data_IF_561154900371
#
_entry.id   IF_561154900371
#
_cell.length_a   1.000
_cell.length_b   1.000
_cell.length_c   1.000
_cell.angle_alpha   90.00
_cell.angle_beta   90.00
_cell.angle_gamma   90.00
#
_symmetry.space_group_name_H-M   'P 1'
#
loop_
_entity.id
_entity.type
_entity.pdbx_description
1 polymer ?
#
# COMPACT_ATOMS: atom_id res chain seq x y z
N UNK A 1 6.46 -14.05 23.12
CA UNK A 1 6.75 -12.72 21.79
C UNK A 1 7.05 -13.81 20.57
N UNK A 2 6.02 -12.91 19.70
CA UNK A 2 6.64 -13.33 18.33
C UNK A 2 7.75 -12.88 17.91
N UNK A 3 8.85 -13.37 17.42
CA UNK A 3 9.82 -12.13 16.52
C UNK A 3 9.56 -12.30 15.61
N UNK A 4 9.37 -11.12 14.73
CA UNK A 4 9.48 -11.09 13.21
C UNK A 4 10.46 -11.38 12.13
N UNK A 5 10.85 -12.60 11.48
CA UNK A 5 11.64 -12.57 11.14
C UNK A 5 10.82 -13.33 9.63
N UNK A 6 12.18 -12.98 8.62
CA UNK A 6 12.09 -13.03 7.07
C UNK A 6 11.95 -14.56 6.60
N UNK A 7 11.51 -14.74 5.26
CA UNK A 7 10.69 -15.91 4.92
C UNK A 7 11.51 -16.90 4.15
N UNK A 8 11.78 -17.99 4.56
CA UNK A 8 12.73 -19.32 4.16
C UNK A 8 12.45 -20.44 4.51
N UNK A 9 12.08 -21.18 3.24
CA UNK A 9 12.12 -22.54 3.43
C UNK A 9 13.49 -23.50 3.04
N UNK A 10 13.52 -23.70 4.19
CA UNK A 10 14.80 -25.07 4.14
C UNK A 10 14.39 -26.10 4.89
N UNK A 11 14.97 -27.53 4.73
CA UNK A 11 14.82 -28.89 5.34
C UNK A 11 13.72 -29.37 6.16
N UNK A 12 12.76 -28.94 6.07
CA UNK A 12 11.47 -29.49 6.49
C UNK A 12 10.53 -28.52 7.61
N UNK A 13 10.76 -27.42 7.98
CA UNK A 13 10.23 -26.56 8.74
C UNK A 13 9.45 -25.72 7.77
N UNK A 14 7.93 -25.69 7.87
CA UNK A 14 7.11 -24.70 7.59
C UNK A 14 7.15 -23.09 8.22
N UNK A 15 7.30 -22.18 7.66
CA UNK A 15 7.14 -20.76 8.18
C UNK A 15 7.10 -19.87 7.24
N UNK A 16 5.76 -19.31 7.32
CA UNK A 16 4.86 -17.90 7.01
C UNK A 16 5.53 -17.83 5.62
N UNK A 17 5.84 -18.04 4.45
CA UNK A 17 5.65 -17.62 2.75
C UNK A 17 6.93 -18.09 1.44
N UNK A 18 6.35 -17.42 0.45
CA UNK A 18 6.92 -17.95 -0.71
C UNK A 18 7.16 -16.75 -1.57
N UNK A 19 8.15 -17.34 -2.78
CA UNK A 19 9.18 -16.84 -3.69
C UNK A 19 8.64 -15.20 -4.29
N UNK A 20 9.75 -14.85 -4.98
CA UNK A 20 9.58 -13.50 -5.57
C UNK A 20 8.94 -12.97 -6.86
N UNK A 21 8.73 -12.01 -7.22
CA UNK A 21 8.86 -10.69 -6.17
C UNK A 21 8.49 -10.13 -5.24
N UNK A 22 9.49 -10.11 -4.56
CA UNK A 22 9.12 -9.18 -2.77
C UNK A 22 9.22 -7.71 -3.08
N UNK A 23 8.78 -6.96 -2.00
CA UNK A 23 9.05 -6.07 -1.42
C UNK A 23 10.86 -5.52 -1.26
N UNK A 24 10.94 -4.64 -2.18
CA UNK A 24 12.51 -4.46 -2.41
C UNK A 24 13.09 -3.81 -1.21
N UNK A 25 13.58 -4.00 -0.08
CA UNK A 25 13.95 -3.66 1.31
C UNK A 25 14.96 -2.97 0.71
N UNK A 26 15.41 -1.95 1.19
CA UNK A 26 17.31 -1.62 1.30
C UNK A 26 17.40 -1.97 3.15
N UNK A 27 18.52 -3.49 2.67
CA UNK A 27 19.01 -3.96 3.72
C UNK A 27 19.72 -3.58 5.39
N UNK A 28 19.66 -2.23 5.28
CA UNK A 28 20.79 -1.56 6.10
C UNK A 28 19.85 -0.72 7.39
N UNK A 29 18.20 -0.54 7.15
CA UNK A 29 17.97 -0.17 8.67
C UNK A 29 16.55 -1.49 8.88
N UNK A 30 16.52 -1.98 9.70
CA UNK A 30 15.52 -2.85 10.46
C UNK A 30 14.61 -2.26 10.81
N UNK A 31 14.03 -1.10 10.61
CA UNK A 31 12.60 -0.16 10.77
C UNK A 31 12.01 0.17 9.19
N UNK A 32 13.11 -0.55 8.19
CA UNK A 32 12.07 -0.44 6.85
C UNK A 32 11.15 -1.32 6.35
N UNK A 33 10.20 -1.64 7.07
CA UNK A 33 9.34 -2.89 6.64
C UNK A 33 7.87 -2.52 5.94
N UNK A 34 8.86 -2.90 4.60
CA UNK A 34 7.37 -3.28 3.37
C UNK A 34 5.95 -4.00 3.84
N UNK A 35 5.85 -4.02 4.84
CA UNK A 35 5.05 -4.56 5.86
C UNK A 35 4.59 -4.42 7.24
N UNK A 36 3.35 -4.26 7.25
CA UNK A 36 2.40 -4.27 8.67
C UNK A 36 1.79 -5.26 9.21
N UNK A 37 2.45 -6.46 9.93
CA UNK A 37 1.45 -7.22 11.06
C UNK A 37 0.92 -6.70 11.83
N UNK A 38 -0.66 -6.97 11.47
CA UNK A 38 -1.75 -6.18 12.90
C UNK A 38 -2.40 -7.48 13.16
N UNK A 39 -1.86 -8.18 13.83
CA UNK A 39 -2.46 -9.13 14.62
C UNK A 39 -3.44 -9.18 15.64
N UNK A 40 -4.67 -9.65 14.98
CA UNK A 40 -5.91 -9.90 15.82
C UNK A 40 -5.70 -10.89 16.45
N UNK A 41 -5.36 -11.19 18.26
CA UNK A 41 -5.25 -12.45 19.18
C UNK A 41 -6.77 -12.51 19.57
N UNK A 42 -7.60 -12.49 18.52
CA UNK A 42 -9.10 -12.77 18.91
C UNK A 42 -9.04 -14.05 19.71
N UNK A 43 -8.37 -14.89 19.71
CA UNK A 43 -8.88 -16.26 20.73
C UNK A 43 -8.83 -17.58 19.57
N UNK A 44 -9.28 -17.18 18.18
CA UNK A 44 -9.54 -17.92 17.13
C UNK A 44 -8.12 -19.07 16.62
N UNK A 45 -7.19 -18.11 16.87
CA UNK A 45 -5.64 -18.54 16.17
C UNK A 45 -5.53 -17.88 14.50
N UNK A 46 -5.91 -17.00 14.27
CA UNK A 46 -5.53 -16.12 13.16
C UNK A 46 -4.78 -15.14 13.54
N UNK A 47 -4.46 -14.36 11.99
CA UNK A 47 -3.36 -13.30 11.80
C UNK A 47 -4.01 -12.41 10.92
N UNK A 48 -3.77 -10.77 10.72
CA UNK A 48 -3.67 -10.78 9.57
C UNK A 48 -2.53 -9.54 8.94
N UNK A 49 -1.95 -9.83 7.95
CA UNK A 49 -0.75 -9.34 7.19
C UNK A 49 -1.16 -8.04 6.13
N UNK A 50 -0.66 -7.21 6.79
CA UNK A 50 -0.48 -5.86 5.41
C UNK A 50 0.90 -6.05 4.61
N UNK A 51 0.71 -6.42 3.60
CA UNK A 51 1.89 -5.98 2.56
C UNK A 51 2.25 -4.94 1.71
N UNK A 52 3.41 -4.26 1.75
CA UNK A 52 3.33 -2.46 1.01
C UNK A 52 4.66 -3.12 0.11
N UNK A 53 4.13 -3.63 -1.01
CA UNK A 53 5.15 -4.22 -2.06
C UNK A 53 5.64 -3.67 -3.08
N UNK A 54 6.61 -3.11 -2.85
CA UNK A 54 7.03 -2.33 -4.70
C UNK A 54 8.90 -3.16 -5.28
N UNK A 55 8.69 -3.00 -6.25
CA UNK A 55 10.04 -3.73 -6.86
C UNK A 55 10.91 -3.11 -7.33
N UNK A 56 11.20 -3.04 -9.06
CA UNK A 56 12.05 -2.17 -9.79
C UNK A 56 11.35 -0.75 -10.18
N UNK A 57 9.89 -1.06 -9.91
CA UNK A 57 8.71 0.22 -9.98
C UNK A 57 8.83 0.45 -8.71
N UNK A 58 8.87 1.73 -8.00
CA UNK A 58 9.15 2.80 -7.01
C UNK A 58 7.06 2.74 -6.44
N UNK A 59 6.28 2.47 -7.79
CA UNK A 59 5.07 2.15 -7.20
C UNK A 59 5.10 1.17 -5.60
N UNK A 60 3.76 1.75 -4.86
CA UNK A 60 3.32 0.58 -3.55
C UNK A 60 2.21 -0.13 -4.05
N UNK A 61 2.33 -1.52 -4.02
CA UNK A 61 1.29 -2.47 -4.24
C UNK A 61 0.93 -3.11 -3.58
N UNK A 62 -0.50 -2.79 -2.75
CA UNK A 62 -1.18 -3.33 -1.62
C UNK A 62 -1.32 -4.95 -1.68
N UNK A 63 -0.72 -6.12 -0.70
CA UNK A 63 -1.58 -7.01 -0.12
C UNK A 63 -2.42 -7.39 1.28
N UNK A 64 -2.85 -8.07 0.97
CA UNK A 64 -3.60 -8.57 2.38
C UNK A 64 -3.50 -10.00 2.66
N UNK A 65 -2.95 -10.50 3.82
CA UNK A 65 -3.04 -11.86 3.79
C UNK A 65 -3.67 -12.35 5.06
N UNK A 66 -5.07 -13.37 5.09
CA UNK A 66 -5.65 -13.60 6.11
C UNK A 66 -5.18 -15.06 6.47
N UNK A 67 -4.46 -15.64 7.74
CA UNK A 67 -3.78 -16.82 7.93
C UNK A 67 -4.73 -17.37 8.97
N UNK A 68 -4.59 -18.77 8.86
CA UNK A 68 -5.14 -19.45 10.41
C UNK A 68 -4.14 -20.34 11.14
N UNK A 69 -3.49 -20.71 12.26
CA UNK A 69 -2.76 -20.74 12.74
C UNK A 69 -3.06 -22.03 13.82
N UNK A 70 -2.44 -22.94 14.42
CA UNK A 70 -2.33 -24.49 15.07
C UNK A 70 -0.97 -24.66 15.89
N UNK A 71 -1.29 -24.30 17.31
CA UNK A 71 0.11 -25.01 18.20
C UNK A 71 -0.17 -26.23 18.04
N UNK A 72 1.22 -26.92 17.42
CA UNK A 72 1.35 -28.38 17.69
C UNK A 72 3.39 -28.32 18.23
N UNK A 73 3.04 -29.44 18.83
CA UNK A 73 4.14 -29.32 19.57
C UNK A 73 5.38 -28.32 20.22
N UNK A 74 4.80 -27.29 20.62
CA UNK A 74 5.26 -25.98 20.66
C UNK A 74 5.68 -24.44 19.94
N UNK A 75 5.10 -25.37 18.85
CA UNK A 75 5.24 -24.61 17.31
C UNK A 75 3.94 -24.13 16.93
N UNK A 76 4.07 -22.97 16.44
CA UNK A 76 3.05 -22.57 15.43
C UNK A 76 2.80 -22.93 14.06
N UNK A 77 2.10 -23.58 13.64
CA UNK A 77 1.71 -24.00 12.14
C UNK A 77 0.45 -23.76 11.15
N UNK A 78 1.03 -22.36 10.19
CA UNK A 78 -0.36 -22.05 9.44
C UNK A 78 -0.76 -23.40 8.97
N UNK A 79 -2.16 -23.48 9.29
CA UNK A 79 -3.09 -24.19 8.82
C UNK A 79 -4.15 -23.77 7.47
N UNK A 80 -4.21 -22.80 7.30
CA UNK A 80 -5.12 -21.84 6.20
C UNK A 80 -4.59 -20.52 5.74
N UNK A 81 -4.17 -20.19 4.76
CA UNK A 81 -4.15 -18.66 3.88
C UNK A 81 -4.65 -18.39 3.16
N UNK A 82 -4.81 -17.29 2.80
CA UNK A 82 -5.49 -16.33 2.02
C UNK A 82 -5.70 -14.69 2.04
N UNK A 83 -4.21 -15.33 0.18
CA UNK A 83 -3.87 -13.68 0.34
C UNK A 83 -4.64 -13.13 -0.84
N UNK A 84 -5.04 -11.76 -0.40
CA UNK A 84 -5.63 -10.90 -1.33
C UNK A 84 -4.46 -9.76 -2.06
N UNK A 85 -4.45 -9.43 -2.94
CA UNK A 85 -4.26 -8.35 -4.24
C UNK A 85 -4.99 -7.18 -3.99
N UNK A 86 -4.91 -6.05 -3.86
CA UNK A 86 -5.28 -4.73 -3.53
C UNK A 86 -4.76 -3.32 -4.42
N UNK A 87 -4.66 -4.13 -5.78
CA UNK A 87 -3.74 -3.74 -6.52
C UNK A 87 -4.66 -3.04 -7.70
N UNK A 88 -5.87 -3.31 -7.73
CA UNK A 88 -7.46 -2.77 -8.12
C UNK A 88 -8.65 -2.19 -7.64
N UNK A 89 -8.53 -1.62 -6.23
CA UNK A 89 -9.69 -1.11 -5.41
C UNK A 89 -11.12 -1.01 -6.01
N UNK A 90 -11.98 -1.32 -6.16
CA UNK A 90 -12.98 -1.24 -6.29
C UNK A 90 -14.33 -1.01 -5.41
N UNK A 91 -13.63 -1.04 -4.29
CA UNK A 91 -14.86 -0.43 -2.89
C UNK A 91 -13.76 -0.45 -1.77
N UNK A 92 -15.26 0.69 -0.99
CA UNK A 92 -14.43 1.39 0.22
C UNK A 92 -14.09 0.36 1.27
N UNK A 93 -14.48 -0.48 1.67
CA UNK A 93 -14.00 -1.66 1.90
C UNK A 93 -12.41 -2.17 1.65
N UNK A 94 -12.39 -2.38 0.71
CA UNK A 94 -11.18 -3.13 0.32
C UNK A 94 -9.72 -1.75 0.07
N UNK A 95 -10.42 -0.80 0.17
CA UNK A 95 -9.83 0.74 0.70
C UNK A 95 -9.44 0.58 2.00
N UNK A 96 -10.29 0.47 2.37
CA UNK A 96 -9.85 0.82 4.35
C UNK A 96 -9.34 -0.62 4.27
N UNK A 97 -8.67 -1.73 4.13
CA UNK A 97 -8.24 -2.70 4.09
C UNK A 97 -6.56 -2.34 3.81
N UNK A 98 -6.77 -1.71 2.29
CA UNK A 98 -5.33 -1.23 2.14
C UNK A 98 -4.68 0.07 3.14
N UNK A 99 -5.80 0.69 3.45
CA UNK A 99 -4.49 1.96 3.92
C UNK A 99 -5.95 2.66 5.08
N UNK A 100 -5.53 1.99 6.14
CA UNK A 100 -6.22 2.19 7.59
C UNK A 100 -5.58 3.25 8.08
N UNK A 101 -4.40 3.71 7.50
CA UNK A 101 -3.60 5.44 7.52
C UNK A 101 -2.76 5.24 6.68
N UNK A 102 -2.45 6.31 5.97
CA UNK A 102 -1.55 6.75 4.54
C UNK A 102 0.15 7.04 5.51
N UNK A 103 -0.03 8.29 6.34
CA UNK A 103 1.36 8.69 6.70
C UNK A 103 1.83 7.84 8.08
N UNK A 104 2.90 7.79 7.82
CA UNK A 104 3.99 7.07 8.57
C UNK A 104 3.80 5.86 8.19
N UNK A 105 3.65 4.99 6.86
CA UNK A 105 3.09 4.01 6.17
C UNK A 105 4.42 3.70 5.09
N UNK A 106 4.62 2.67 4.63
CA UNK A 106 5.20 2.78 3.52
C UNK A 106 4.77 3.03 2.05
N UNK A 107 3.30 3.53 2.17
CA UNK A 107 2.91 4.49 1.40
C UNK A 107 2.93 6.13 1.48
N UNK A 108 3.23 6.45 2.45
CA UNK A 108 3.77 7.81 2.97
C UNK A 108 5.35 8.06 2.37
N UNK A 109 5.46 8.64 1.10
CA UNK A 109 6.17 8.44 0.24
C UNK A 109 7.22 9.79 1.05
N UNK A 110 6.95 10.82 1.90
CA UNK A 110 7.51 11.62 2.24
C UNK A 110 8.77 11.27 3.27
N UNK A 111 8.45 10.03 3.90
CA UNK A 111 9.71 9.94 4.85
C UNK A 111 10.49 8.77 4.66
N UNK A 112 10.15 7.73 3.42
CA UNK A 112 11.05 6.52 3.66
C UNK A 112 11.60 6.39 1.90
N UNK A 113 11.93 8.17 1.38
CA UNK A 113 12.92 8.26 0.18
C UNK A 113 12.62 7.84 -1.20
N UNK A 114 11.04 7.49 -1.02
CA UNK A 114 10.74 6.80 -2.02
C UNK A 114 10.03 7.74 -3.19
N UNK A 115 9.64 8.91 -2.74
CA UNK A 115 9.58 10.19 -3.21
C UNK A 115 10.74 10.75 -4.20
N UNK A 116 11.63 10.77 -4.29
CA UNK A 116 12.82 11.12 -4.92
C UNK A 116 13.40 10.18 -5.96
N UNK A 117 12.76 8.83 -5.40
CA UNK A 117 12.64 7.23 -7.03
C UNK A 117 11.64 7.76 -7.60
N UNK A 118 10.42 8.16 -7.03
CA UNK A 118 9.05 8.59 -8.25
C UNK A 118 9.75 9.62 -9.00
N UNK A 119 10.54 10.78 -8.69
CA UNK A 119 10.42 11.77 -8.86
C UNK A 119 11.84 12.03 -10.38
N UNK A 120 12.97 11.30 -9.85
CA UNK A 120 13.71 10.68 -11.10
C UNK A 120 13.37 10.12 -12.03
N UNK A 121 12.54 9.11 -11.81
CA UNK A 121 12.01 7.58 -12.68
C UNK A 121 10.93 9.20 -13.55
N UNK A 122 10.05 9.89 -13.02
CA UNK A 122 9.34 10.74 -13.62
C UNK A 122 10.52 11.54 -14.78
N UNK A 123 11.17 11.95 -14.37
CA UNK A 123 12.23 13.07 -15.16
C UNK A 123 13.01 12.23 -16.06
N UNK A 124 13.42 10.89 -16.09
CA UNK A 124 14.13 10.00 -17.00
C UNK A 124 13.43 9.09 -17.71
N UNK A 125 11.77 8.87 -17.46
CA UNK A 125 10.95 7.87 -18.03
C UNK A 125 10.09 8.69 -19.05
N UNK A 126 9.40 8.53 -20.24
CA UNK A 126 8.30 8.76 -21.46
C UNK A 126 7.50 8.40 -21.10
N UNK A 127 7.23 7.44 -20.28
CA UNK A 127 6.01 6.56 -20.01
C UNK A 127 5.05 7.42 -19.55
N UNK A 128 3.87 7.27 -19.91
CA UNK A 128 2.15 7.89 -19.49
C UNK A 128 2.34 8.11 -17.80
N UNK A 129 2.55 6.81 -17.19
CA UNK A 129 2.60 6.30 -16.17
C UNK A 129 2.91 7.28 -15.12
N UNK A 130 4.01 8.08 -15.34
CA UNK A 130 4.92 9.06 -14.56
C UNK A 130 4.67 10.76 -15.17
N UNK A 131 4.03 10.68 -16.29
CA UNK A 131 3.19 11.79 -16.74
C UNK A 131 2.02 12.16 -15.83
N UNK A 132 1.50 11.12 -15.46
CA UNK A 132 0.13 10.97 -14.52
C UNK A 132 0.01 11.54 -13.05
N UNK A 133 1.51 11.34 -12.44
CA UNK A 133 1.95 11.78 -11.28
C UNK A 133 1.99 13.42 -10.66
N UNK A 134 1.85 14.08 -12.58
CA UNK A 134 2.18 15.34 -12.26
C UNK A 134 0.29 15.80 -11.95
N UNK A 135 -0.67 15.16 -12.57
CA UNK A 135 -2.00 15.53 -11.92
C UNK A 135 -2.65 14.68 -10.46
N UNK A 136 -3.27 15.42 -9.82
CA UNK A 136 -2.94 14.83 -8.43
C UNK A 136 -4.79 14.12 -8.51
N UNK A 137 -5.67 13.71 -9.21
CA UNK A 137 -6.65 12.63 -9.97
C UNK A 137 -6.28 11.58 -10.28
N UNK A 138 -4.91 11.99 -11.15
CA UNK A 138 -4.17 10.49 -11.84
C UNK A 138 -2.94 10.06 -11.08
N UNK A 139 -2.56 10.86 -10.36
CA UNK A 139 -1.78 10.32 -9.39
C UNK A 139 -2.33 9.65 -7.96
N UNK A 140 -3.38 9.96 -7.90
CA UNK A 140 -4.23 9.44 -6.62
C UNK A 140 -4.45 7.92 -6.84
N UNK A 141 -5.09 7.98 -8.51
CA UNK A 141 -5.87 6.53 -9.07
C UNK A 141 -4.14 5.73 -8.71
N UNK A 142 -3.02 5.88 -9.27
CA UNK A 142 -2.12 5.06 -9.93
C UNK A 142 -1.77 4.54 -8.14
N UNK A 143 -1.19 5.83 -7.55
CA UNK A 143 -0.43 5.60 -6.24
C UNK A 143 -1.60 5.16 -5.38
N UNK A 144 -2.55 4.94 -4.81
CA UNK A 144 -3.69 4.73 -3.92
C UNK A 144 -4.40 2.93 -4.90
N UNK A 145 -3.37 2.72 -5.87
CA UNK A 145 -4.01 1.41 -6.51
C UNK A 145 -6.01 1.05 -6.85
N UNK A 146 -6.32 1.98 -6.98
CA UNK A 146 -7.57 2.44 -7.73
C UNK A 146 -7.53 1.87 -9.06
N UNK A 147 -8.92 1.13 -9.12
CA UNK A 147 -9.06 0.62 -10.44
C UNK A 147 -9.92 1.83 -11.39
N UNK A 148 -8.54 1.84 -12.85
CA UNK A 148 -9.44 3.23 -13.79
C UNK A 148 -10.28 2.98 -14.48
N UNK A 149 -11.74 3.05 -13.86
CA UNK A 149 -13.14 2.42 -14.87
C UNK A 149 -13.94 4.02 -13.83
N UNK A 150 -14.63 4.67 -14.30
CA UNK A 150 -15.03 5.68 -14.04
C UNK A 150 -16.74 5.14 -13.88
N UNK A 151 -17.08 3.92 -14.44
CA UNK A 151 -18.60 3.13 -13.86
C UNK A 151 -18.21 2.39 -12.50
N UNK A 152 -16.83 2.12 -12.02
CA UNK A 152 -16.38 1.34 -10.43
C UNK A 152 -15.91 1.74 -9.69
N UNK A 153 -14.78 3.26 -9.66
CA UNK A 153 -14.09 4.20 -8.95
C UNK A 153 -14.44 5.89 -9.84
N UNK A 154 -14.61 6.99 -9.26
CA UNK A 154 -15.04 7.72 -9.62
C UNK A 154 -14.06 8.68 -8.74
N UNK A 155 -12.98 9.49 -9.36
CA UNK A 155 -11.93 10.25 -8.43
C UNK A 155 -12.01 11.78 -9.11
N UNK A 156 -12.28 12.65 -7.93
CA UNK A 156 -12.58 14.18 -8.22
C UNK A 156 -11.80 14.74 -7.53
N UNK A 157 -11.03 16.16 -8.00
CA UNK A 157 -10.13 17.29 -6.53
C UNK A 157 -11.44 17.97 -6.42
N UNK A 158 -11.63 18.25 -5.23
CA UNK A 158 -12.38 19.46 -4.70
C UNK A 158 -11.84 20.68 -4.66
N UNK A 159 -12.58 21.64 -4.85
CA UNK A 159 -12.32 23.05 -5.39
C UNK A 159 -11.44 23.91 -4.19
N UNK A 160 -11.38 23.31 -3.26
CA UNK A 160 -10.39 23.44 -1.81
C UNK A 160 -9.30 23.45 -1.44
N UNK A 161 -8.61 23.35 -2.87
CA UNK A 161 -6.77 23.23 -2.77
C UNK A 161 -6.07 24.20 -2.00
N UNK A 162 -5.45 24.21 -1.10
CA UNK A 162 -4.97 25.35 -0.42
C UNK A 162 -3.67 25.21 -0.71
N UNK A 163 -2.60 26.12 0.03
CA UNK A 163 -1.10 26.26 -0.61
C UNK A 163 -0.33 24.34 0.24
N UNK A 164 -1.60 24.19 0.75
CA UNK A 164 -0.71 22.55 1.71
C UNK A 164 -0.90 21.81 0.86
N UNK A 165 -1.87 21.64 -0.02
CA UNK A 165 -2.47 20.16 -0.95
C UNK A 165 -3.92 20.81 -1.63
N UNK A 166 -3.85 19.40 -2.51
CA UNK A 166 -5.26 19.36 -2.86
C UNK A 166 -6.18 18.03 -2.16
N UNK A 167 -7.41 18.52 -2.03
CA UNK A 167 -8.40 17.23 -1.55
C UNK A 167 -9.02 16.18 -2.42
N UNK A 168 -8.79 15.30 -2.48
CA UNK A 168 -9.38 14.38 -3.26
C UNK A 168 -10.44 13.74 -2.66
N UNK A 169 -11.74 13.69 -3.39
CA UNK A 169 -12.67 12.42 -2.88
C UNK A 169 -12.49 11.45 -4.04
N UNK A 170 -12.80 10.30 -3.95
CA UNK A 170 -12.67 8.80 -4.00
C UNK A 170 -14.27 8.22 -3.70
N UNK A 171 -15.06 7.99 -4.95
CA UNK A 171 -16.67 7.70 -4.68
C UNK A 171 -16.26 6.01 -5.46
N UNK A 172 -16.71 4.93 -4.58
CA UNK A 172 -16.63 3.39 -4.81
C UNK A 172 -18.18 3.27 -5.18
N UNK A 173 -18.51 2.81 -6.61
CA UNK A 173 -20.06 2.72 -7.10
C UNK A 173 -20.49 1.40 -6.81
N UNK A 174 -19.70 0.21 -6.40
CA UNK A 174 -20.56 -0.69 -5.62
C UNK A 174 -20.68 -0.69 -4.26
N UNK A 175 -20.05 -0.17 -3.74
CA UNK A 175 -20.66 -0.25 -2.17
C UNK A 175 -20.99 1.42 -1.54
N UNK A 176 -21.18 2.34 -2.69
CA UNK A 176 -21.45 3.60 -2.52
C UNK A 176 -20.44 4.24 -1.32
N UNK A 177 -19.58 3.46 -1.02
CA UNK A 177 -18.35 4.35 -0.02
C UNK A 177 -17.62 5.47 -0.64
N UNK A 178 -17.86 6.73 0.15
CA UNK A 178 -17.10 7.91 -0.20
C UNK A 178 -15.87 7.76 0.97
N UNK A 179 -14.75 8.08 0.11
CA UNK A 179 -13.68 8.12 0.95
C UNK A 179 -12.90 9.09 0.23
N UNK A 180 -11.97 10.06 1.27
CA UNK A 180 -11.03 11.14 0.68
C UNK A 180 -9.28 11.24 1.79
N UNK A 181 -8.90 11.61 0.66
CA UNK A 181 -7.07 12.15 0.58
C UNK A 181 -7.20 13.45 0.55
N UNK A 182 -5.79 13.59 1.11
CA UNK A 182 -5.04 14.95 0.39
C UNK A 182 -3.82 14.59 -0.15
N UNK A 183 -3.36 15.14 -1.27
CA UNK A 183 -2.49 15.04 -2.17
C UNK A 183 -1.64 15.99 -2.38
N UNK A 184 -0.60 15.91 -1.98
CA UNK A 184 0.33 17.22 -1.51
C UNK A 184 1.44 17.14 -2.81
N UNK A 185 1.94 17.80 -3.05
CA UNK A 185 3.43 18.14 -3.69
C UNK A 185 4.53 19.12 -3.69
N UNK A 186 5.74 18.37 -2.65
CA UNK A 186 6.25 18.80 -2.24
C UNK A 186 7.29 19.85 -2.56
N UNK A 187 7.66 19.42 -3.92
CA UNK A 187 8.37 20.36 -4.78
C UNK A 187 7.54 22.13 -5.72
N UNK A 188 6.37 21.56 -5.11
CA UNK A 188 5.96 23.20 -5.49
C UNK A 188 5.46 23.44 -6.85
N UNK A 189 6.38 23.66 -8.23
CA UNK A 189 6.03 23.66 -9.13
C UNK A 189 6.22 22.55 -10.33
N UNK A 190 7.33 22.07 -10.63
CA UNK A 190 8.18 20.23 -11.11
C UNK A 190 7.90 19.00 -10.76
N UNK A 191 7.57 19.07 -9.32
CA UNK A 191 7.10 18.44 -8.43
C UNK A 191 5.85 17.05 -8.80
N UNK A 192 6.05 15.53 -8.19
CA UNK A 192 5.09 14.55 -8.58
C UNK A 192 4.15 15.13 -7.15
N UNK A 193 2.82 14.59 -6.92
CA UNK A 193 1.86 14.53 -6.35
C UNK A 193 1.72 13.17 -5.83
N UNK A 194 1.71 13.19 -4.34
CA UNK A 194 1.75 11.80 -3.42
C UNK A 194 0.56 12.34 -2.42
N UNK A 195 -0.08 11.11 -1.97
CA UNK A 195 -0.85 10.64 -1.30
C UNK A 195 -0.43 11.06 0.33
N UNK A 196 -1.78 11.71 1.35
CA UNK A 196 -1.45 12.02 2.85
C UNK A 196 -2.84 11.45 3.28
N UNK A 197 -2.99 11.01 4.13
CA UNK A 197 -4.70 11.42 5.02
C UNK A 197 -5.16 12.17 5.02
N UNK A 198 -6.04 12.52 4.76
CA UNK A 198 -7.02 13.73 5.30
C UNK A 198 -7.60 13.84 6.37
N UNK A 199 -7.86 15.02 6.52
CA UNK A 199 -7.96 15.94 8.16
C UNK A 199 -8.77 15.93 8.48
#
# INVERSE_FOLDING_TARGET
>A
MMKEQLLVIDEGDTIFGWSSPWPMWDTSDENSKGYTITTSYDGKNTAEILYYAWTSDPHVTVWKEDITFEERDGSYKVTDENIRFLDYIVSGTEFDEAYPQINGTPIDYTVNGMYDALVMNSLLSSSMLYQNLKDPVLAAKYLLNLLDNENKVQVEALQDGSKEGINIKITFIEDGAERFVKMIQPDSEDGIWIPQDYE
#
